data_IF_805322891310
#
_entry.id   IF_805322891310
#
_cell.length_a   1.000
_cell.length_b   1.000
_cell.length_c   1.000
_cell.angle_alpha   90.00
_cell.angle_beta   90.00
_cell.angle_gamma   90.00
#
_symmetry.space_group_name_H-M   'P 1'
#
loop_
_entity.id
_entity.type
_entity.pdbx_description
1 polymer ?
#
# COMPACT_ATOMS: atom_id res chain seq x y z
N UNK A 1 -36.20 21.23 5.62
CA UNK A 1 -36.35 20.24 4.47
C UNK A 1 -35.18 19.96 3.95
N UNK A 2 -34.43 18.52 3.80
CA UNK A 2 -32.84 18.44 3.24
C UNK A 2 -33.77 19.07 1.60
N UNK A 3 -32.45 19.87 1.23
CA UNK A 3 -32.23 20.31 0.15
C UNK A 3 -31.49 19.63 -0.97
N UNK A 4 -31.03 18.26 -1.08
CA UNK A 4 -30.18 17.38 -1.13
C UNK A 4 -30.52 16.02 -1.31
N UNK A 5 -29.59 15.06 -2.15
CA UNK A 5 -29.93 13.83 -2.28
C UNK A 5 -28.70 12.76 -2.28
N UNK A 6 -28.74 11.65 -1.34
CA UNK A 6 -27.64 10.50 -1.94
C UNK A 6 -27.48 10.39 -3.15
N UNK A 7 -28.39 10.23 -4.23
CA UNK A 7 -27.69 10.47 -5.37
C UNK A 7 -26.90 11.60 -5.96
N UNK A 8 -27.12 12.76 -6.02
CA UNK A 8 -26.33 13.74 -5.73
C UNK A 8 -25.00 13.93 -5.19
N UNK A 9 -24.88 13.60 -4.12
CA UNK A 9 -23.78 13.35 -3.00
C UNK A 9 -22.59 12.17 -4.02
N UNK A 10 -23.33 11.20 -4.61
CA UNK A 10 -22.43 10.05 -4.96
C UNK A 10 -22.11 10.75 -5.97
N UNK A 11 -22.66 11.36 -7.30
CA UNK A 11 -22.51 12.08 -8.23
C UNK A 11 -20.98 12.86 -7.91
N UNK A 12 -21.20 13.49 -6.87
CA UNK A 12 -20.45 14.61 -6.58
C UNK A 12 -18.81 14.04 -5.93
N UNK A 13 -19.15 13.16 -5.08
CA UNK A 13 -18.25 12.20 -4.68
C UNK A 13 -16.98 11.55 -5.88
N UNK A 14 -18.15 10.90 -6.63
CA UNK A 14 -17.09 10.27 -7.69
C UNK A 14 -16.65 11.37 -8.67
N UNK A 15 -16.94 12.52 -8.91
CA UNK A 15 -16.75 13.65 -9.80
C UNK A 15 -14.78 14.23 -9.19
N UNK A 16 -15.11 14.27 -7.88
CA UNK A 16 -13.46 14.66 -6.86
C UNK A 16 -12.68 13.29 -7.04
N UNK A 17 -13.21 11.90 -7.40
CA UNK A 17 -12.48 11.00 -7.49
C UNK A 17 -11.50 10.26 -8.28
N UNK A 18 -12.18 11.21 -9.49
CA UNK A 18 -11.90 11.32 -11.11
C UNK A 18 -11.00 12.21 -11.32
N UNK A 19 -11.08 13.88 -10.49
CA UNK A 19 -10.45 14.46 -11.47
C UNK A 19 -11.70 15.24 -12.26
N UNK A 20 -12.76 14.63 -12.64
CA UNK A 20 -13.23 14.81 -13.94
C UNK A 20 -14.74 14.82 -13.68
N UNK A 21 -15.71 15.32 -14.62
CA UNK A 21 -17.02 15.14 -14.48
C UNK A 21 -17.12 13.86 -15.58
N UNK A 22 -16.60 14.20 -16.95
CA UNK A 22 -16.74 13.29 -17.59
C UNK A 22 -16.25 11.61 -17.68
N UNK A 23 -15.00 11.84 -16.58
CA UNK A 23 -14.67 10.25 -16.21
C UNK A 23 -15.36 9.58 -15.18
N UNK A 24 -16.06 10.52 -14.45
CA UNK A 24 -17.31 10.13 -13.58
C UNK A 24 -18.74 9.62 -14.24
N UNK A 25 -18.60 10.19 -15.08
CA UNK A 25 -19.95 10.06 -15.96
C UNK A 25 -19.87 8.84 -16.87
N UNK A 26 -18.29 7.86 -17.19
CA UNK A 26 -18.52 6.77 -17.55
C UNK A 26 -18.25 5.84 -16.98
N UNK A 27 -17.79 6.38 -15.44
CA UNK A 27 -17.65 5.05 -14.26
C UNK A 27 -19.38 4.63 -13.66
N UNK A 28 -20.18 6.08 -13.88
CA UNK A 28 -21.15 5.72 -13.39
C UNK A 28 -22.32 5.66 -14.35
N UNK A 29 -22.15 4.96 -15.40
CA UNK A 29 -22.72 4.96 -16.85
C UNK A 29 -24.10 6.32 -16.60
N UNK A 30 -23.71 7.13 -16.43
CA UNK A 30 -25.21 8.24 -16.15
C UNK A 30 -24.12 9.82 -17.19
N UNK A 31 -25.12 10.17 -17.75
CA UNK A 31 -24.82 11.19 -19.09
C UNK A 31 -23.98 12.30 -18.15
N UNK A 32 -22.88 12.73 -18.78
CA UNK A 32 -21.96 14.45 -17.76
C UNK A 32 -23.39 15.46 -17.73
N UNK A 33 -24.32 15.67 -18.84
CA UNK A 33 -24.84 16.77 -18.42
C UNK A 33 -25.84 16.49 -16.63
N UNK A 34 -26.32 15.13 -16.75
CA UNK A 34 -26.86 14.96 -15.52
C UNK A 34 -26.35 15.22 -13.90
N UNK A 35 -24.61 14.98 -13.98
CA UNK A 35 -24.32 14.97 -13.15
C UNK A 35 -23.92 16.26 -13.22
N UNK A 36 -23.97 17.18 -14.00
CA UNK A 36 -23.38 18.77 -13.79
C UNK A 36 -24.34 19.29 -13.44
N UNK A 37 -25.67 18.87 -14.00
CA UNK A 37 -26.79 19.36 -13.45
C UNK A 37 -26.83 19.39 -11.63
N UNK A 38 -26.66 17.85 -11.20
CA UNK A 38 -26.73 17.02 -9.64
C UNK A 38 -25.58 18.35 -9.11
N UNK A 39 -24.30 18.27 -9.41
CA UNK A 39 -23.30 19.04 -9.11
C UNK A 39 -23.83 20.29 -8.24
N UNK A 40 -24.33 20.97 -9.59
CA UNK A 40 -25.07 22.55 -9.62
C UNK A 40 -26.19 22.83 -8.47
N UNK A 41 -26.75 21.43 -8.30
CA UNK A 41 -27.92 21.36 -7.20
C UNK A 41 -27.70 21.67 -6.35
N UNK A 42 -26.08 20.74 -6.05
CA UNK A 42 -25.07 20.98 -4.60
C UNK A 42 -24.94 22.14 -3.76
N UNK A 43 -24.47 22.85 -5.23
CA UNK A 43 -23.64 23.82 -4.91
C UNK A 43 -25.31 24.89 -4.58
N UNK A 44 -25.65 24.86 -5.45
CA UNK A 44 -26.68 25.71 -4.59
C UNK A 44 -27.59 25.10 -3.21
N UNK A 45 -27.60 24.29 -3.03
CA UNK A 45 -28.37 23.54 -1.72
C UNK A 45 -27.06 23.86 -0.44
N UNK A 46 -26.51 24.28 -0.79
CA UNK A 46 -24.76 24.81 0.63
C UNK A 46 -24.97 26.29 -0.09
N UNK A 47 -25.09 26.47 -0.40
CA UNK A 47 -24.84 28.11 -1.06
C UNK A 47 -23.06 28.41 -1.12
N UNK A 48 -22.63 27.43 -1.89
CA UNK A 48 -21.13 27.87 -2.00
C UNK A 48 -20.72 27.43 -3.23
N UNK A 49 -19.72 27.37 -3.97
CA UNK A 49 -19.16 26.29 -4.91
C UNK A 49 -18.31 25.44 -4.12
N UNK A 50 -18.70 23.95 -5.20
CA UNK A 50 -17.51 23.11 -4.78
C UNK A 50 -16.95 22.84 -5.26
N UNK A 51 -16.67 22.95 -6.68
CA UNK A 51 -15.11 22.91 -7.73
C UNK A 51 -14.65 24.47 -7.83
N UNK A 52 -13.39 24.07 -8.43
CA UNK A 52 -13.07 24.96 -9.27
C UNK A 52 -12.75 24.44 -10.92
N UNK A 53 -13.38 25.07 -11.36
CA UNK A 53 -13.64 24.78 -13.08
C UNK A 53 -11.93 25.28 -13.30
N UNK A 54 -11.40 24.04 -14.51
CA UNK A 54 -10.27 24.67 -14.53
C UNK A 54 -10.58 23.95 -16.91
N UNK A 55 -10.14 25.31 -17.56
CA UNK A 55 -10.41 25.04 -19.20
C UNK A 55 -9.63 23.92 -19.34
N UNK A 56 -10.04 22.92 -20.03
CA UNK A 56 -9.27 21.49 -20.19
C UNK A 56 -8.95 20.95 -19.39
N UNK A 57 -8.58 21.11 -17.84
CA UNK A 57 -7.93 20.19 -17.46
C UNK A 57 -9.07 19.76 -16.44
N UNK A 58 -9.86 19.89 -16.13
CA UNK A 58 -10.98 19.03 -15.35
C UNK A 58 -11.20 20.10 -14.31
N UNK A 59 -11.67 19.37 -13.01
CA UNK A 59 -11.98 19.86 -11.64
C UNK A 59 -11.29 19.82 -10.65
N UNK A 60 -10.80 21.04 -9.80
CA UNK A 60 -10.39 20.49 -8.32
C UNK A 60 -11.20 21.23 -7.40
N UNK A 61 -11.67 20.77 -5.97
CA UNK A 61 -12.31 21.01 -4.81
C UNK A 61 -11.89 22.54 -4.26
N UNK A 62 -12.86 23.12 -4.31
CA UNK A 62 -12.64 24.53 -3.32
C UNK A 62 -12.23 23.92 -1.57
N UNK A 63 -11.73 25.24 -1.19
CA UNK A 63 -11.47 24.83 0.35
C UNK A 63 -13.17 24.02 0.92
N UNK A 64 -14.46 24.85 0.59
CA UNK A 64 -15.65 24.39 1.01
C UNK A 64 -15.85 23.46 0.43
N UNK A 65 -15.55 22.72 -1.08
CA UNK A 65 -16.08 21.76 -1.40
C UNK A 65 -14.72 20.28 -0.17
N UNK A 66 -13.83 20.38 -0.47
CA UNK A 66 -13.09 19.50 0.34
C UNK A 66 -13.85 19.13 1.40
N UNK A 67 -14.78 20.07 2.18
CA UNK A 67 -15.29 20.00 3.67
C UNK A 67 -16.69 19.18 3.80
N UNK A 68 -17.02 19.71 1.96
CA UNK A 68 -18.44 18.43 2.24
C UNK A 68 -18.23 17.10 1.40
N UNK A 69 -17.15 17.14 1.04
CA UNK A 69 -16.84 15.77 0.28
C UNK A 69 -16.10 15.24 1.08
N UNK A 70 -15.76 15.30 2.32
CA UNK A 70 -15.43 14.34 3.25
C UNK A 70 -16.63 14.14 4.45
N UNK A 71 -17.68 14.90 4.28
CA UNK A 71 -18.65 14.39 4.79
C UNK A 71 -19.64 14.04 4.06
N UNK A 72 -19.83 14.32 3.37
CA UNK A 72 -20.67 12.97 1.67
C UNK A 72 -20.22 12.08 1.61
N UNK A 73 -18.60 11.76 1.60
CA UNK A 73 -18.13 10.57 1.88
C UNK A 73 -19.00 9.25 3.24
N UNK A 74 -18.63 10.31 4.10
CA UNK A 74 -19.30 9.49 5.49
C UNK A 74 -20.97 9.35 5.27
N UNK A 75 -21.46 10.07 4.74
CA UNK A 75 -23.00 10.10 4.70
C UNK A 75 -23.22 9.13 3.65
N UNK A 76 -22.47 8.76 2.88
CA UNK A 76 -22.89 7.68 1.67
C UNK A 76 -22.10 6.74 2.25
N UNK A 77 -21.44 6.22 2.70
CA UNK A 77 -20.87 5.24 4.26
C UNK A 77 -21.68 4.75 4.99
N UNK A 78 -22.45 5.66 5.46
CA UNK A 78 -23.62 5.22 6.71
C UNK A 78 -24.90 5.14 6.06
N UNK A 79 -25.05 5.50 4.75
CA UNK A 79 -26.39 5.04 4.15
C UNK A 79 -26.10 3.42 3.30
N UNK A 80 -25.02 3.39 2.85
CA UNK A 80 -24.78 1.87 2.53
C UNK A 80 -24.10 0.94 3.58
N UNK A 81 -24.39 0.65 4.88
CA UNK A 81 -24.30 0.42 6.43
C UNK A 81 -25.69 0.13 6.62
N UNK A 82 -26.32 0.98 6.36
CA UNK A 82 -27.72 0.41 6.88
C UNK A 82 -28.60 0.05 6.06
N UNK A 83 -28.19 0.17 4.56
CA UNK A 83 -29.02 -1.01 3.46
C UNK A 83 -28.36 -2.71 3.78
N UNK A 84 -27.07 -2.04 4.47
CA UNK A 84 -26.37 -4.16 4.82
C UNK A 84 -26.76 -4.47 6.20
N UNK A 85 -27.29 -3.66 7.06
CA UNK A 85 -27.41 -3.85 8.39
C UNK A 85 -29.25 -4.49 8.03
N UNK A 86 -29.63 -3.55 7.39
CA UNK A 86 -31.45 -4.36 7.20
C UNK A 86 -31.50 -5.15 5.94
N UNK A 87 -30.48 -5.94 5.49
CA UNK A 87 -30.21 -6.90 4.67
C UNK A 87 -29.45 -8.63 5.98
N UNK A 88 -29.00 -7.50 6.68
CA UNK A 88 -27.94 -8.65 7.95
C UNK A 88 -29.03 -9.73 8.79
N UNK A 89 -30.34 -9.71 8.35
CA UNK A 89 -31.39 -10.44 9.32
C UNK A 89 -30.45 -11.76 9.71
N UNK A 90 -29.73 -12.74 8.38
CA UNK A 90 -29.04 -13.63 8.87
C UNK A 90 -27.30 -13.54 9.32
N UNK A 91 -26.87 -12.60 9.75
CA UNK A 91 -25.73 -12.56 10.40
C UNK A 91 -24.93 -11.92 9.08
N UNK A 92 -25.09 -12.13 8.04
CA UNK A 92 -23.94 -11.81 6.93
C UNK A 92 -23.44 -10.97 6.60
N UNK A 93 -21.85 -10.62 6.85
CA UNK A 93 -21.40 -9.50 6.56
C UNK A 93 -21.46 -9.54 4.88
N UNK A 94 -21.75 -8.19 4.41
CA UNK A 94 -21.44 -7.67 3.12
C UNK A 94 -20.54 -6.59 3.04
N UNK A 95 -20.63 -6.29 1.42
CA UNK A 95 -20.03 -5.00 1.32
C UNK A 95 -18.48 -5.01 0.47
N UNK A 96 -18.35 -3.88 0.15
CA UNK A 96 -16.80 -3.81 -0.41
C UNK A 96 -15.86 -3.40 0.64
N UNK A 97 -14.12 -3.99 0.76
CA UNK A 97 -13.10 -3.04 1.18
C UNK A 97 -12.36 -2.49 -0.03
N UNK A 98 -11.84 -1.33 0.03
CA UNK A 98 -10.83 -1.08 -0.94
C UNK A 98 -9.21 -0.90 -0.27
N UNK A 99 -8.77 -1.59 -0.53
CA UNK A 99 -7.08 -1.87 0.46
C UNK A 99 -6.01 -1.34 -0.75
N UNK A 100 -5.51 -0.23 0.05
CA UNK A 100 -3.98 -0.35 -0.42
C UNK A 100 -2.66 -1.14 -0.22
N UNK A 101 -1.90 -1.26 -0.93
CA UNK A 101 -0.84 -1.68 -0.39
C UNK A 101 0.42 -1.63 -0.90
N UNK A 102 1.63 -1.25 0.00
CA UNK A 102 2.76 -1.21 -0.97
C UNK A 102 3.37 -2.17 -1.25
N UNK A 103 4.04 -1.53 -3.08
CA UNK A 103 3.55 -2.98 -4.23
C UNK A 103 5.30 -3.87 -3.73
N UNK A 104 6.20 -3.65 -2.84
CA UNK A 104 6.74 -4.90 -2.47
C UNK A 104 6.26 -5.87 -1.29
N UNK A 105 5.69 -5.33 -0.30
CA UNK A 105 4.73 -5.91 0.59
C UNK A 105 3.38 -6.57 -0.32
N UNK A 106 2.53 -6.18 -0.81
CA UNK A 106 1.42 -7.18 -1.47
C UNK A 106 1.56 -8.20 -1.82
N UNK A 107 2.53 -8.94 -2.68
CA UNK A 107 2.47 -10.44 -3.21
C UNK A 107 2.44 -11.03 -1.21
N UNK A 108 3.49 -10.60 -0.87
CA UNK A 108 3.84 -11.95 1.02
C UNK A 108 2.61 -11.61 1.56
N UNK A 109 1.72 -10.70 1.38
CA UNK A 109 0.96 -10.59 3.04
C UNK A 109 -0.51 -10.71 2.43
N UNK A 110 -0.83 -9.81 0.97
CA UNK A 110 -2.16 -9.26 0.45
C UNK A 110 -2.80 -11.00 0.48
N UNK A 111 -2.24 -12.18 -0.81
CA UNK A 111 -2.67 -13.44 -0.86
C UNK A 111 -3.28 -13.88 0.25
N UNK A 112 -2.78 -14.26 1.39
CA UNK A 112 -2.95 -14.93 2.99
C UNK A 112 -3.89 -14.03 3.52
N UNK A 113 -3.80 -13.08 3.51
CA UNK A 113 -4.93 -11.95 4.29
C UNK A 113 -6.31 -12.28 3.39
N UNK A 114 -6.23 -12.39 2.20
CA UNK A 114 -7.58 -11.91 1.50
C UNK A 114 -8.02 -13.25 1.20
N UNK A 115 -7.29 -14.45 1.02
CA UNK A 115 -7.69 -16.28 1.12
C UNK A 115 -8.40 -16.00 2.20
N UNK A 116 -7.75 -16.08 3.47
CA UNK A 116 -8.47 -16.83 4.90
C UNK A 116 -9.30 -15.51 4.85
N UNK A 117 -9.53 -14.01 4.87
CA UNK A 117 -10.66 -13.58 5.13
C UNK A 117 -11.30 -14.12 4.20
N UNK A 118 -12.13 -14.06 3.51
CA UNK A 118 -12.73 -14.53 2.07
C UNK A 118 -13.39 -15.95 2.85
N UNK A 119 -12.67 -16.49 3.07
CA UNK A 119 -13.19 -17.83 4.18
C UNK A 119 -14.12 -17.80 4.73
N UNK A 120 -14.07 -16.78 5.37
CA UNK A 120 -14.80 -16.42 6.87
C UNK A 120 -15.64 -15.50 6.45
N UNK A 121 -15.64 -14.48 5.44
CA UNK A 121 -16.78 -13.52 4.89
C UNK A 121 -16.94 -13.41 3.34
N UNK A 122 -17.91 -14.59 2.93
CA UNK A 122 -17.34 -14.69 1.80
C UNK A 122 -18.05 -13.70 0.85
N UNK A 123 -19.00 -13.09 1.64
CA UNK A 123 -19.92 -11.89 0.96
C UNK A 123 -19.43 -10.78 0.60
N UNK A 124 -18.21 -10.35 1.35
CA UNK A 124 -16.98 -9.20 1.63
C UNK A 124 -16.23 -8.99 0.02
N UNK A 125 -16.49 -7.94 -0.85
CA UNK A 125 -15.89 -7.85 -1.81
C UNK A 125 -14.47 -7.56 -1.19
N UNK A 126 -13.31 -7.56 -1.20
CA UNK A 126 -11.93 -7.06 -1.65
C UNK A 126 -11.18 -6.37 -3.30
N UNK A 127 -11.03 -5.01 -3.25
CA UNK A 127 -10.79 -4.37 -4.05
C UNK A 127 -9.02 -4.36 -3.70
N UNK A 128 -8.29 -4.70 -4.65
CA UNK A 128 -6.81 -4.64 -4.30
C UNK A 128 -5.88 -3.62 -5.20
N UNK A 129 -5.27 -3.09 -4.38
CA UNK A 129 -4.33 -1.84 -5.23
C UNK A 129 -2.69 -1.88 -4.14
N UNK A 130 -1.67 -2.11 -5.72
CA UNK A 130 -0.62 -1.91 -4.94
C UNK A 130 -0.19 -0.79 -5.68
N UNK A 131 1.01 0.02 -5.40
CA UNK A 131 1.65 1.34 -5.22
C UNK A 131 2.50 1.99 -4.34
N UNK A 132 3.18 2.91 -4.96
CA UNK A 132 4.24 3.63 -3.72
C UNK A 132 3.27 3.98 -2.61
N UNK A 133 4.24 4.33 -1.47
CA UNK A 133 3.23 5.01 -0.06
C UNK A 133 2.87 6.30 -0.71
N UNK A 134 3.00 7.32 -1.40
CA UNK A 134 2.24 8.65 -1.53
C UNK A 134 1.25 8.34 -2.33
N UNK A 135 1.58 7.55 -3.46
CA UNK A 135 0.00 6.93 -3.64
C UNK A 135 -1.04 6.71 -3.31
N UNK A 136 -0.77 5.76 -2.36
CA UNK A 136 -1.40 4.96 -1.35
C UNK A 136 -1.55 5.82 -0.36
N UNK A 137 -0.95 6.84 0.18
CA UNK A 137 -1.05 7.87 1.51
C UNK A 137 -2.20 8.99 0.87
N UNK A 138 -2.08 9.09 -0.71
CA UNK A 138 -3.18 10.65 -1.40
C UNK A 138 -4.79 9.45 -1.77
N UNK A 139 -4.48 8.27 -2.15
CA UNK A 139 -5.50 7.41 -2.37
C UNK A 139 -6.46 7.00 -0.88
N UNK A 140 -5.48 7.36 0.50
CA UNK A 140 -6.82 7.13 1.75
C UNK A 140 -7.21 8.62 2.21
N UNK A 141 -6.51 9.29 1.79
CA UNK A 141 -6.63 11.09 1.60
C UNK A 141 -8.20 11.22 0.88
N UNK A 142 -8.17 10.90 -0.38
CA UNK A 142 -9.39 11.18 -1.25
C UNK A 142 -10.34 9.74 -0.51
N UNK A 143 -9.94 8.77 -0.01
CA UNK A 143 -11.02 7.76 0.31
C UNK A 143 -10.86 6.59 -0.95
N UNK A 144 -10.17 6.80 -1.71
CA UNK A 144 -10.14 5.88 -2.45
C UNK A 144 -9.70 4.39 -2.17
N UNK A 145 -9.24 4.60 -1.02
CA UNK A 145 -9.18 3.58 0.02
C UNK A 145 -9.31 3.10 1.10
N UNK A 146 -10.18 2.32 1.80
CA UNK A 146 -10.86 2.40 2.81
C UNK A 146 -9.12 1.56 3.89
N UNK A 147 -8.37 1.33 3.99
CA UNK A 147 -7.47 0.59 4.41
C UNK A 147 -5.71 0.69 3.42
N UNK A 148 -5.43 1.22 4.08
CA UNK A 148 -3.64 0.89 3.22
C UNK A 148 -2.36 0.03 4.49
N UNK A 149 -1.86 -0.86 3.60
CA UNK A 149 -0.87 -1.28 4.04
C UNK A 149 0.30 -0.98 3.63
N UNK A 150 1.12 -0.04 4.63
CA UNK A 150 2.58 1.09 4.51
C UNK A 150 3.34 0.74 5.23
N UNK A 151 4.98 1.33 5.21
CA UNK A 151 5.70 1.23 5.83
C UNK A 151 5.18 1.99 7.00
N UNK A 152 6.28 2.18 8.10
CA UNK A 152 5.63 3.51 8.98
C UNK A 152 7.08 4.31 9.07
N UNK A 153 7.15 4.84 7.94
CA UNK A 153 7.80 5.69 7.35
C UNK A 153 7.30 7.40 7.31
N UNK A 154 7.31 8.24 7.64
CA UNK A 154 6.69 9.37 6.99
C UNK A 154 5.36 9.74 6.84
N UNK A 155 4.57 8.82 7.79
CA UNK A 155 2.87 9.04 7.52
C UNK A 155 2.37 10.33 7.83
N UNK A 156 2.97 11.08 8.59
CA UNK A 156 2.14 12.16 9.55
C UNK A 156 1.36 11.84 10.55
N UNK A 157 0.71 12.76 10.87
CA UNK A 157 -0.34 13.10 11.83
C UNK A 157 -2.07 12.54 12.15
N UNK A 158 -2.26 12.30 10.72
CA UNK A 158 -3.57 12.22 10.26
C UNK A 158 -4.37 11.22 10.01
N UNK A 159 -3.29 10.13 10.03
CA UNK A 159 -3.11 8.69 9.90
C UNK A 159 -3.15 8.11 11.44
N UNK A 160 -4.25 7.15 11.36
CA UNK A 160 -4.14 6.11 12.47
C UNK A 160 -3.34 4.58 11.88
N UNK A 161 -2.66 4.41 12.98
CA UNK A 161 -1.84 3.32 12.30
C UNK A 161 -1.33 2.45 13.42
N UNK A 162 -1.35 1.15 12.64
CA UNK A 162 -1.74 0.03 13.63
C UNK A 162 -0.25 -0.84 12.84
N UNK A 163 0.69 -1.23 13.94
CA UNK A 163 1.14 -2.72 13.58
C UNK A 163 1.09 -4.19 13.39
N UNK A 164 1.09 -4.41 12.00
CA UNK A 164 0.64 -5.81 11.30
C UNK A 164 1.84 -6.79 11.83
N UNK A 165 2.69 -6.52 12.04
CA UNK A 165 3.78 -7.23 12.40
C UNK A 165 5.20 -7.06 13.11
N UNK A 166 6.27 -7.65 13.66
CA UNK A 166 7.43 -7.11 14.45
C UNK A 166 8.29 -6.17 13.58
N UNK A 167 9.14 -5.31 13.70
CA UNK A 167 9.65 -4.56 12.76
C UNK A 167 10.50 -5.20 12.33
N UNK A 168 11.01 -4.99 11.06
CA UNK A 168 11.68 -6.13 10.41
C UNK A 168 13.53 -4.89 10.43
N UNK A 169 14.62 -5.67 10.26
CA UNK A 169 15.25 -4.92 9.60
C UNK A 169 15.90 -5.32 8.62
N UNK A 170 16.86 -4.41 8.05
CA UNK A 170 17.03 -4.43 6.78
C UNK A 170 18.61 -5.65 6.76
N UNK A 171 18.74 -6.43 5.57
CA UNK A 171 19.67 -7.41 5.40
C UNK A 171 20.09 -7.17 3.76
N UNK A 172 21.26 -7.73 3.53
CA UNK A 172 22.13 -7.60 2.43
C UNK A 172 21.84 -8.35 1.09
N UNK A 173 21.60 -8.26 0.17
CA UNK A 173 21.02 -9.27 -0.98
C UNK A 173 22.63 -9.43 -1.58
N UNK A 174 23.07 -10.54 -2.20
CA UNK A 174 24.53 -10.80 -3.01
C UNK A 174 24.09 -12.07 -3.95
N UNK A 175 24.55 -11.70 -5.29
CA UNK A 175 24.36 -13.19 -5.77
C UNK A 175 25.27 -14.56 -5.07
N UNK A 176 24.99 -15.38 -4.93
CA UNK A 176 25.29 -16.40 -3.92
C UNK A 176 26.52 -16.68 -4.41
N UNK A 177 27.48 -16.51 -5.36
CA UNK A 177 28.68 -17.01 -5.91
C UNK A 177 29.91 -15.46 -5.66
N UNK A 178 29.30 -14.10 -4.86
CA UNK A 178 29.79 -13.42 -4.53
C UNK A 178 30.85 -13.68 -3.12
N UNK A 179 31.99 -13.43 -3.25
CA UNK A 179 32.72 -13.46 -2.15
C UNK A 179 32.47 -12.88 -0.48
N UNK A 180 31.64 -12.17 -0.24
CA UNK A 180 30.42 -11.80 0.76
C UNK A 180 29.91 -12.92 1.33
N UNK A 181 28.99 -13.61 0.61
CA UNK A 181 28.17 -14.46 0.64
C UNK A 181 28.27 -15.59 1.31
N UNK A 182 29.81 -16.14 1.52
CA UNK A 182 30.52 -17.00 2.09
C UNK A 182 30.13 -16.82 3.71
N UNK A 183 29.94 -15.83 3.92
CA UNK A 183 29.61 -15.12 5.45
C UNK A 183 28.40 -15.31 5.90
N UNK A 184 28.34 -15.30 7.25
CA UNK A 184 26.77 -15.46 7.78
C UNK A 184 26.40 -14.04 8.18
N UNK A 185 27.14 -12.91 7.86
CA UNK A 185 26.66 -11.87 8.23
C UNK A 185 28.03 -10.88 7.69
N UNK A 186 27.30 -9.63 7.10
CA UNK A 186 28.23 -8.49 6.73
C UNK A 186 27.83 -7.44 6.97
N UNK A 187 29.15 -6.10 6.58
CA UNK A 187 28.95 -4.73 7.66
C UNK A 187 28.37 -3.82 6.58
N UNK A 188 28.33 -3.01 6.99
CA UNK A 188 27.60 -1.67 5.80
C UNK A 188 29.03 -1.44 4.93
N UNK A 189 30.21 -1.03 6.01
CA UNK A 189 31.50 -0.73 5.14
C UNK A 189 32.15 -1.47 4.32
N UNK A 190 32.13 -3.03 4.75
CA UNK A 190 31.85 -4.33 3.57
C UNK A 190 31.45 -3.89 2.36
N UNK A 191 30.07 -3.45 2.57
CA UNK A 191 29.00 -3.48 1.49
C UNK A 191 29.15 -1.80 0.68
N UNK A 192 29.65 -0.73 0.99
CA UNK A 192 30.38 0.30 0.94
C UNK A 192 31.31 0.07 -0.48
N UNK A 193 31.93 -0.38 -0.50
CA UNK A 193 33.45 -1.21 -1.70
C UNK A 193 32.54 -1.57 -2.59
N UNK A 194 31.49 -1.96 -2.74
CA UNK A 194 31.00 -2.67 -4.02
C UNK A 194 29.71 -2.08 -4.58
N UNK A 195 29.48 -2.18 -5.87
CA UNK A 195 28.41 -1.58 -6.36
C UNK A 195 27.01 -1.42 -6.19
N UNK A 196 26.33 -0.49 -5.50
CA UNK A 196 25.25 -0.63 -5.18
C UNK A 196 23.84 -0.83 -6.17
N UNK A 197 22.92 -1.46 -6.33
CA UNK A 197 21.43 -1.66 -6.58
C UNK A 197 20.71 -1.32 -6.28
N UNK A 198 20.19 0.15 -5.97
CA UNK A 198 19.18 0.74 -5.51
C UNK A 198 17.71 0.85 -5.33
N UNK A 199 16.91 0.45 -4.87
CA UNK A 199 15.64 0.05 -4.50
C UNK A 199 15.36 1.72 -4.46
N UNK A 200 14.66 2.24 -5.72
CA UNK A 200 14.44 3.38 -5.85
C UNK A 200 12.83 3.75 -5.89
N UNK A 201 11.88 3.95 -4.69
CA UNK A 201 11.08 3.62 -4.09
C UNK A 201 11.00 4.83 -3.03
N UNK A 202 10.04 5.53 -3.16
CA UNK A 202 9.69 6.58 -1.86
C UNK A 202 8.92 6.00 -0.93
N UNK A 203 9.17 5.89 0.20
CA UNK A 203 10.12 6.24 0.52
C UNK A 203 11.47 5.82 0.91
N UNK A 204 11.64 4.49 0.13
CA UNK A 204 12.82 3.89 0.75
C UNK A 204 13.99 3.88 0.22
N UNK A 205 14.35 5.05 -0.98
CA UNK A 205 15.26 5.25 -1.59
C UNK A 205 16.36 5.98 -0.50
N UNK A 206 15.35 7.17 0.19
CA UNK A 206 15.83 8.04 1.21
C UNK A 206 16.20 6.82 2.48
N UNK A 207 15.48 6.26 2.77
CA UNK A 207 15.48 4.89 3.83
C UNK A 207 16.85 3.81 3.88
N UNK A 208 17.08 3.50 2.81
CA UNK A 208 18.64 2.95 2.51
C UNK A 208 19.48 3.79 2.41
N UNK A 209 19.65 5.34 1.75
CA UNK A 209 21.13 5.68 1.70
C UNK A 209 21.23 6.50 2.95
N UNK A 210 20.35 6.61 3.77
CA UNK A 210 20.55 7.29 5.14
C UNK A 210 21.09 5.92 5.98
N UNK A 211 20.97 4.87 5.76
CA UNK A 211 21.28 4.07 6.74
C UNK A 211 22.68 3.70 6.25
N UNK A 212 23.53 4.26 5.67
CA UNK A 212 24.96 4.06 5.15
C UNK A 212 25.03 5.51 5.71
N UNK A 213 24.68 6.39 5.22
CA UNK A 213 25.52 8.00 5.54
C UNK A 213 25.23 8.40 6.73
N UNK A 214 24.83 7.87 7.70
CA UNK A 214 24.50 7.93 9.47
C UNK A 214 25.45 7.33 9.49
N UNK A 215 26.39 6.20 9.19
CA UNK A 215 27.47 5.55 9.38
C UNK A 215 28.84 6.16 9.20
N UNK A 216 28.63 7.41 8.40
CA UNK A 216 29.87 7.95 7.47
C UNK A 216 30.16 7.20 5.91
N UNK A 217 29.55 6.32 5.46
CA UNK A 217 29.90 5.30 4.80
C UNK A 217 29.21 6.21 3.04
N UNK A 218 29.38 6.23 1.90
CA UNK A 218 28.79 6.70 0.56
C UNK A 218 28.78 5.50 -0.32
N UNK A 219 27.85 4.37 -0.53
CA UNK A 219 27.95 3.51 -1.14
C UNK A 219 27.85 4.06 -2.47
N UNK A 220 28.68 3.54 -3.80
CA UNK A 220 28.39 4.18 -5.21
C UNK A 220 27.18 3.56 -5.74
N UNK A 221 26.08 4.01 -6.06
CA UNK A 221 24.85 3.38 -6.46
C UNK A 221 24.90 3.68 -8.39
N UNK A 222 25.53 2.24 -8.68
CA UNK A 222 25.73 2.01 -10.08
C UNK A 222 24.11 2.09 -10.70
N UNK A 223 23.20 1.14 -10.15
CA UNK A 223 21.72 0.81 -10.96
C UNK A 223 20.78 1.42 -9.52
N UNK A 224 19.12 1.88 -10.20
CA UNK A 224 18.59 1.97 -9.42
C UNK A 224 17.29 1.37 -10.26
N UNK A 225 16.06 0.63 -9.36
CA UNK A 225 14.93 0.54 -9.96
C UNK A 225 13.87 0.34 -9.07
N UNK A 226 12.36 0.89 -8.85
CA UNK A 226 11.63 0.75 -8.47
C UNK A 226 11.06 -0.44 -7.78
N UNK A 227 11.25 -1.65 -8.95
CA UNK A 227 10.67 -3.03 -8.87
C UNK A 227 11.79 -3.71 -8.26
N UNK A 228 11.36 -4.18 -7.09
CA UNK A 228 12.21 -4.95 -5.65
C UNK A 228 12.71 -6.21 -6.65
N UNK A 229 11.97 -6.76 -7.58
CA UNK A 229 12.44 -8.05 -8.37
C UNK A 229 13.11 -7.71 -9.44
N UNK A 230 13.23 -6.39 -10.03
CA UNK A 230 14.39 -5.80 -10.97
C UNK A 230 15.57 -5.92 -10.30
N UNK A 231 15.57 -5.65 -9.03
CA UNK A 231 16.31 -5.40 -8.34
C UNK A 231 17.31 -6.40 -8.28
N UNK A 232 16.35 -7.59 -7.71
CA UNK A 232 16.97 -8.94 -7.22
C UNK A 232 17.54 -9.33 -8.79
N UNK A 233 16.50 -9.78 -9.63
CA UNK A 233 17.41 -9.99 -10.86
C UNK A 233 18.74 -9.43 -11.32
N UNK A 234 18.96 -8.35 -10.94
CA UNK A 234 20.21 -7.33 -11.15
C UNK A 234 21.25 -7.58 -10.56
N UNK A 235 21.44 -8.16 -9.08
CA UNK A 235 21.73 -8.55 -8.04
C UNK A 235 22.11 -10.15 -8.07
N UNK A 236 21.21 -11.02 -8.90
CA UNK A 236 21.51 -12.09 -9.62
C UNK A 236 22.21 -12.41 -10.48
N UNK A 237 22.25 -11.73 -11.37
CA UNK A 237 23.65 -10.89 -12.48
C UNK A 237 24.43 -10.71 -12.35
N UNK A 238 25.33 -10.42 -10.73
CA UNK A 238 26.34 -10.16 -10.61
C UNK A 238 26.53 -8.13 -10.94
N UNK A 239 25.65 -7.75 -11.04
CA UNK A 239 26.03 -6.18 -11.36
C UNK A 239 25.84 -5.43 -10.15
N UNK A 240 26.23 -5.94 -8.76
CA UNK A 240 26.33 -5.48 -7.41
C UNK A 240 25.64 -6.52 -6.18
N UNK A 241 25.54 -5.44 -5.23
CA UNK A 241 24.46 -6.07 -3.87
C UNK A 241 23.26 -4.91 -3.96
N UNK A 242 22.52 -4.88 -2.92
CA UNK A 242 21.44 -4.42 -2.53
C UNK A 242 21.29 -4.60 -0.86
N UNK A 243 20.62 -3.56 -0.22
CA UNK A 243 19.78 -3.74 0.87
C UNK A 243 18.25 -3.31 0.75
N UNK A 244 17.52 -4.18 1.35
CA UNK A 244 16.23 -4.53 1.46
C UNK A 244 15.46 -5.13 2.51
N UNK A 245 14.42 -4.75 3.11
CA UNK A 245 13.55 -4.95 3.92
C UNK A 245 12.99 -6.18 3.96
N UNK A 246 11.97 -5.89 2.88
CA UNK A 246 11.01 -6.94 2.46
C UNK A 246 11.94 -8.67 1.80
N UNK A 247 11.50 -9.43 2.76
CA UNK A 247 12.14 -10.91 2.35
C UNK A 247 11.66 -11.47 1.48
N UNK A 248 11.65 -11.79 0.36
CA UNK A 248 10.71 -13.07 -0.13
C UNK A 248 11.17 -14.26 0.53
N UNK A 249 10.37 -15.02 0.26
CA UNK A 249 10.38 -16.81 0.87
C UNK A 249 11.74 -17.63 -0.26
N UNK A 250 11.59 -17.20 -1.24
CA UNK A 250 12.05 -17.67 -2.77
C UNK A 250 13.75 -17.03 -2.80
N UNK A 251 15.04 -18.09 -2.32
CA UNK A 251 16.30 -17.34 -2.92
C UNK A 251 16.63 -16.99 -4.21
N UNK A 252 15.71 -17.53 -5.07
CA UNK A 252 15.25 -17.80 -6.56
C UNK A 252 14.81 -16.66 -7.20
N UNK A 253 15.44 -15.58 -8.19
CA UNK A 253 14.80 -14.69 -9.00
C UNK A 253 14.05 -15.32 -9.83
N UNK A 254 13.16 -14.09 -10.69
CA UNK A 254 12.31 -14.61 -11.85
C UNK A 254 12.96 -15.02 -13.17
N UNK A 255 14.59 -15.03 -13.37
CA UNK A 255 15.18 -15.56 -14.51
C UNK A 255 16.33 -16.72 -13.76
N UNK A 256 15.84 -17.08 -12.38
CA UNK A 256 16.56 -18.46 -12.21
C UNK A 256 17.94 -18.48 -11.41
N UNK A 257 18.13 -17.15 -11.32
CA UNK A 257 19.10 -16.89 -10.41
C UNK A 257 19.72 -17.43 -9.22
N UNK A 258 20.35 -17.60 -7.92
CA UNK A 258 20.30 -17.51 -6.58
C UNK A 258 20.89 -16.47 -5.76
N UNK A 259 20.11 -16.18 -4.75
CA UNK A 259 20.70 -15.11 -4.03
C UNK A 259 20.83 -15.28 -2.79
N UNK A 260 21.96 -14.82 -2.18
CA UNK A 260 22.56 -15.47 -0.60
C UNK A 260 21.55 -14.00 -0.09
N UNK A 261 21.35 -13.92 1.23
CA UNK A 261 20.83 -13.54 2.50
C UNK A 261 21.47 -12.97 3.42
N UNK A 262 22.72 -11.67 3.87
CA UNK A 262 23.28 -11.99 4.54
C UNK A 262 22.58 -11.03 6.19
N UNK A 263 22.59 -11.02 7.11
CA UNK A 263 21.85 -10.05 8.09
C UNK A 263 23.81 -8.78 7.96
N UNK A 264 22.88 -8.13 8.25
CA UNK A 264 23.72 -7.14 8.90
C UNK A 264 24.19 -6.36 9.68
N UNK A 265 25.50 -6.06 10.57
CA UNK A 265 26.15 -6.71 11.65
C UNK A 265 26.00 -5.18 12.05
N UNK A 266 25.54 -4.17 11.46
CA UNK A 266 25.49 -2.61 12.00
C UNK A 266 24.08 -2.32 12.78
N UNK A 267 23.97 -1.60 13.93
CA UNK A 267 22.85 -1.27 14.50
C UNK A 267 22.17 -0.23 13.72
N UNK A 268 20.98 -0.21 12.62
CA UNK A 268 19.92 -0.11 12.30
C UNK A 268 18.54 0.30 12.44
N UNK A 269 17.84 1.03 11.92
CA UNK A 269 16.76 1.55 12.07
C UNK A 269 16.00 0.00 11.25
N UNK A 270 14.73 -0.66 12.36
CA UNK A 270 13.91 -1.36 11.89
C UNK A 270 12.56 -0.91 11.33
N UNK A 271 12.27 -1.50 10.17
CA UNK A 271 11.01 -1.15 9.39
C UNK A 271 10.19 -1.98 9.81
N UNK A 272 8.51 -0.97 10.11
CA UNK A 272 7.37 -2.07 10.44
C UNK A 272 6.50 -1.84 9.64
N UNK A 273 5.88 -3.29 8.93
CA UNK A 273 4.61 -2.08 8.17
C UNK A 273 3.24 -2.56 9.12
N UNK A 274 2.83 -1.39 9.16
CA UNK A 274 1.52 -1.20 9.49
C UNK A 274 0.35 -1.12 8.50
N UNK A 275 -0.78 -1.21 9.09
CA UNK A 275 -2.53 -1.19 8.61
C UNK A 275 -2.54 0.74 8.93
N UNK A 276 -2.96 1.23 7.53
CA UNK A 276 -3.07 2.45 8.26
C UNK A 276 -4.61 3.00 7.85
N UNK A 277 -5.36 3.71 8.29
CA UNK A 277 -6.47 4.59 7.51
C UNK A 277 -6.55 5.79 8.37
N UNK A 278 -7.82 6.80 8.05
CA UNK A 278 -7.74 7.94 8.33
C UNK A 278 -7.85 8.28 9.65
N UNK A 279 -7.29 9.15 10.29
CA UNK A 279 -7.94 9.22 11.73
C UNK A 279 -9.30 9.76 12.09
N UNK A 280 -9.74 10.43 11.09
CA UNK A 280 -11.16 11.40 11.35
C UNK A 280 -12.09 10.07 10.77
N UNK A 281 -11.68 8.98 9.78
CA UNK A 281 -12.92 8.53 9.72
C UNK A 281 -12.99 7.27 9.80
N UNK A 282 -14.49 6.98 10.22
CA UNK A 282 -14.58 5.46 11.11
C UNK A 282 -14.67 4.73 9.99
N UNK A 283 -14.11 3.49 9.97
CA UNK A 283 -13.92 2.09 9.29
C UNK A 283 -15.21 1.71 9.21
N UNK A 284 -15.44 0.96 8.13
CA UNK A 284 -16.88 0.15 7.92
C UNK A 284 -17.03 -1.09 8.90
N UNK A 285 -18.13 -1.61 8.65
CA UNK A 285 -18.22 -3.17 9.47
C UNK A 285 -17.32 -3.92 8.78
N UNK A 286 -17.51 -3.92 7.68
CA UNK A 286 -16.29 -5.34 6.97
C UNK A 286 -15.02 -4.83 6.98
N UNK A 287 -14.50 -3.30 6.99
CA UNK A 287 -13.35 -3.21 7.39
C UNK A 287 -13.00 -3.19 8.54
N UNK A 288 -13.24 -2.61 9.38
CA UNK A 288 -13.10 -2.93 10.78
C UNK A 288 -13.05 -4.42 11.34
N UNK A 289 -13.77 -5.52 10.94
CA UNK A 289 -13.20 -7.15 10.97
C UNK A 289 -12.22 -7.57 9.94
N UNK A 290 -12.01 -6.95 8.71
CA UNK A 290 -11.03 -7.51 8.03
C UNK A 290 -9.22 -6.73 9.03
N UNK A 291 -9.45 -6.00 9.59
CA UNK A 291 -8.36 -5.26 10.61
C UNK A 291 -8.18 -6.41 11.78
N UNK A 292 -9.55 -6.51 11.97
CA UNK A 292 -9.58 -7.44 13.42
C UNK A 292 -8.56 -9.26 13.16
N UNK A 293 -9.26 -9.22 11.83
CA UNK A 293 -8.94 -10.35 11.31
C UNK A 293 -7.17 -10.68 11.02
N UNK A 294 -6.46 -9.28 10.47
CA UNK A 294 -5.44 -9.23 10.37
C UNK A 294 -4.30 -8.74 11.43
N UNK A 295 -5.22 -8.60 12.50
CA UNK A 295 -4.73 -9.00 14.09
C UNK A 295 -4.56 -10.00 14.35
N UNK A 296 -5.38 -11.39 14.27
CA UNK A 296 -5.55 -12.21 14.35
C UNK A 296 -4.63 -13.19 14.28
N UNK A 297 -3.88 -12.93 12.36
CA UNK A 297 -3.40 -13.83 11.72
C UNK A 297 -1.98 -13.59 12.23
N UNK A 298 -1.19 -14.21 12.25
CA UNK A 298 0.29 -14.25 12.66
C UNK A 298 1.00 -14.45 11.29
N UNK A 299 1.67 -13.57 10.97
CA UNK A 299 2.44 -12.63 9.80
C UNK A 299 3.48 -12.67 10.25
N UNK A 300 4.72 -14.31 10.24
CA UNK A 300 5.94 -13.82 10.15
C UNK A 300 6.11 -14.08 8.90
N UNK A 301 7.28 -12.97 8.64
CA UNK A 301 8.18 -12.44 7.91
C UNK A 301 8.90 -14.14 7.71
N UNK A 302 9.06 -14.86 6.46
CA UNK A 302 9.94 -16.03 6.10
C UNK A 302 11.37 -15.75 7.27
N UNK A 303 11.73 -16.04 8.03
CA UNK A 303 13.07 -16.23 8.59
C UNK A 303 14.00 -16.67 7.73
N UNK A 304 15.38 -16.17 8.45
CA UNK A 304 16.58 -16.64 7.88
C UNK A 304 16.67 -17.61 7.21
N UNK A 305 16.62 -17.87 5.84
CA UNK A 305 16.33 -19.58 5.48
C UNK A 305 17.72 -20.18 5.84
N UNK A 306 17.88 -21.39 6.14
CA UNK A 306 18.97 -22.16 6.46
C UNK A 306 20.06 -22.53 5.14
N UNK A 307 20.81 -22.44 5.16
CA UNK A 307 21.69 -22.26 3.78
C UNK A 307 21.04 -23.25 3.01
N UNK A 308 20.52 -23.09 1.89
CA UNK A 308 20.84 -24.14 0.60
C UNK A 308 21.75 -24.82 0.25
N UNK A 309 21.56 -26.00 0.73
CA UNK A 309 22.88 -27.31 -0.27
C UNK A 309 22.48 -27.33 -1.40
N UNK A 310 23.36 -27.57 -2.29
CA UNK A 310 23.38 -27.59 -3.87
C UNK A 310 22.11 -28.09 -3.93
N UNK A 311 21.54 -29.02 -3.07
CA UNK A 311 21.03 -30.23 -3.75
C UNK A 311 19.24 -30.37 -3.44
N UNK A 312 18.94 -29.64 -3.08
CA UNK A 312 17.45 -29.53 -3.43
C UNK A 312 16.76 -28.35 -3.81
N UNK A 313 16.73 -28.58 -5.38
CA UNK A 313 15.82 -27.31 -6.24
C UNK A 313 14.55 -27.78 -5.88
N UNK A 314 13.90 -27.22 -4.96
CA UNK A 314 12.36 -27.38 -4.46
C UNK A 314 11.94 -27.33 -3.48
N UNK A 315 12.36 -26.78 -2.14
CA UNK A 315 11.87 -26.81 -0.83
C UNK A 315 11.31 -25.53 -0.73
N UNK A 316 9.66 -26.33 -1.12
CA UNK A 316 8.12 -25.31 -0.88
C UNK A 316 8.55 -24.54 0.46
N UNK A 317 8.03 -22.92 0.62
CA UNK A 317 7.80 -22.15 1.82
C UNK A 317 6.69 -22.89 2.80
N UNK A 318 6.66 -23.46 3.59
CA UNK A 318 5.65 -23.84 4.69
C UNK A 318 4.53 -22.86 4.67
N UNK A 319 3.40 -23.47 4.55
CA UNK A 319 1.91 -22.28 4.00
C UNK A 319 1.99 -21.82 5.34
#
# INVERSE_FOLDING_TARGET
MMHFTLRQLKYFVAAVEQDSIAEASRQLHISQPSISVAIKNLEEAFNQPLFVRHHAQGVSLTAGGGRIYEKAKELLRLSQELEQDSRAENGNVSGTIAIGCFESAAPLYMPKLVAGFKSLYPEVAIQLYDGEQHELMHGLHRGRFDLAFLYDLELGNTIHKQALNAPHKPYALLPLDHPLAQRTSVTLQALSEEPMILLDAVPSRSYFMDIFTEKGYAPVVAYSSPSIEMVRCMVGQGLGFSVLVTRPCSHMTYDGKLLAHLEIEDDMPASTLVMANLRNNQPSRATRLFMEYCRSVELTPPGPAARMSEEEPGAYCPA
#
